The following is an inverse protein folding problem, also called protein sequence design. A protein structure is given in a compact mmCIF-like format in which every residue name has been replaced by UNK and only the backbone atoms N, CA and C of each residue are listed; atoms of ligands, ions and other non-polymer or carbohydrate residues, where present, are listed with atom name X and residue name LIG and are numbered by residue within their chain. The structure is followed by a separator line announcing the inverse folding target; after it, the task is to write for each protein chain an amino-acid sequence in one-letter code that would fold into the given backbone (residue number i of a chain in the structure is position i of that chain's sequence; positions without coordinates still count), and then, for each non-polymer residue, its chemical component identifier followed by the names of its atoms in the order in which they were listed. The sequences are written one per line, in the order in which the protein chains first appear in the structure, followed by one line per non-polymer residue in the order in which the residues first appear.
data_IF_378445623830
#
_entry.id   IF_378445623830
#
_cell.length_a   1.000
_cell.length_b   1.000
_cell.length_c   1.000
_cell.angle_alpha   90.00
_cell.angle_beta   90.00
_cell.angle_gamma   90.00
#
_symmetry.space_group_name_H-M   'P 1'
#
loop_
_entity.id
_entity.type
_entity.pdbx_description
1 polymer ?
#
# COMPACT_ATOMS: atom_id res chain seq x y z
N UNK A 1 5.67 -18.54 39.29
CA UNK A 1 4.57 -19.02 37.86
C UNK A 1 3.61 -18.49 37.56
N UNK A 2 4.26 -17.17 37.76
CA UNK A 2 3.19 -16.14 37.06
C UNK A 2 3.73 -14.84 35.61
N UNK A 3 4.61 -15.18 35.53
CA UNK A 3 5.56 -14.40 34.44
C UNK A 3 5.24 -15.20 33.03
N UNK A 4 5.50 -16.60 32.89
CA UNK A 4 5.38 -17.25 31.80
C UNK A 4 3.78 -17.64 31.63
N UNK A 5 2.68 -17.77 32.36
CA UNK A 5 1.38 -17.16 31.98
C UNK A 5 0.85 -15.93 31.79
N UNK A 6 1.70 -14.96 32.54
CA UNK A 6 1.15 -13.72 32.03
C UNK A 6 1.99 -13.44 30.34
N UNK A 7 2.98 -13.79 29.91
CA UNK A 7 3.24 -14.30 28.73
C UNK A 7 2.36 -14.36 27.94
N UNK A 8 2.04 -15.47 28.21
CA UNK A 8 1.54 -16.55 26.98
C UNK A 8 0.11 -15.84 26.84
N UNK A 9 -0.56 -15.01 27.79
CA UNK A 9 -2.20 -14.43 27.41
C UNK A 9 -1.75 -13.50 26.71
N UNK A 10 -0.59 -12.83 27.12
CA UNK A 10 -0.35 -11.25 26.14
C UNK A 10 -0.40 -11.79 24.70
N UNK A 11 0.51 -12.81 24.56
CA UNK A 11 0.92 -13.40 22.52
C UNK A 11 -0.81 -13.68 22.41
N UNK A 12 -1.30 -14.42 23.24
CA UNK A 12 -2.95 -15.05 22.99
C UNK A 12 -3.68 -13.77 22.63
N UNK A 13 -3.59 -12.54 23.36
CA UNK A 13 -4.47 -10.86 23.14
C UNK A 13 -3.92 -10.72 21.59
N UNK A 14 -3.01 -10.49 21.56
CA UNK A 14 -2.23 -9.67 20.34
C UNK A 14 -2.47 -10.76 19.37
N UNK A 15 -2.35 -11.88 19.12
CA UNK A 15 -2.57 -13.17 17.92
C UNK A 15 -3.98 -12.81 17.69
N UNK A 16 -5.01 -12.66 18.49
CA UNK A 16 -6.12 -12.76 18.13
C UNK A 16 -6.77 -11.67 17.72
N UNK A 17 -6.07 -10.44 18.65
CA UNK A 17 -6.32 -8.92 17.67
C UNK A 17 -5.84 -8.75 16.37
N UNK A 18 -4.43 -9.47 15.80
CA UNK A 18 -3.85 -9.50 14.56
C UNK A 18 -5.24 -9.98 13.54
N UNK A 19 -5.50 -11.38 14.36
CA UNK A 19 -6.59 -12.25 13.36
C UNK A 19 -7.97 -11.61 12.96
N UNK A 20 -8.57 -10.76 14.28
CA UNK A 20 -9.86 -10.24 13.96
C UNK A 20 -9.23 -8.66 13.02
N UNK A 21 -8.31 -8.04 13.02
CA UNK A 21 -7.79 -6.96 12.55
C UNK A 21 -7.49 -7.38 10.57
N UNK A 22 -6.79 -8.18 10.55
CA UNK A 22 -6.53 -9.15 8.93
C UNK A 22 -8.01 -9.32 8.63
N UNK A 23 -9.00 -9.99 9.45
CA UNK A 23 -10.38 -10.61 8.78
C UNK A 23 -11.14 -9.25 8.31
N UNK A 24 -10.75 -8.43 8.97
CA UNK A 24 -11.17 -7.33 8.84
C UNK A 24 -10.83 -6.22 7.18
N UNK A 25 -9.82 -6.80 7.27
CA UNK A 25 -9.18 -5.75 5.86
C UNK A 25 -9.36 -6.60 4.76
N UNK A 26 -9.58 -8.11 4.84
CA UNK A 26 -9.79 -8.91 3.93
C UNK A 26 -11.29 -8.75 3.01
N UNK A 27 -12.29 -8.85 4.36
CA UNK A 27 -13.84 -8.57 3.99
C UNK A 27 -13.76 -7.30 3.61
N UNK A 28 -13.11 -6.14 3.82
CA UNK A 28 -13.45 -4.50 2.93
C UNK A 28 -12.43 -4.80 1.63
N UNK A 29 -11.29 -5.76 1.42
CA UNK A 29 -10.73 -5.82 0.53
C UNK A 29 -11.91 -6.72 -0.55
N UNK A 30 -12.30 -7.42 -0.37
CA UNK A 30 -13.14 -8.64 -1.26
C UNK A 30 -14.50 -7.73 -1.79
N UNK A 31 -14.83 -6.78 -0.55
CA UNK A 31 -15.82 -5.94 -0.64
C UNK A 31 -15.38 -4.85 -2.28
N UNK A 32 -15.02 -3.86 -2.22
CA UNK A 32 -14.09 -3.12 -2.75
C UNK A 32 -13.53 -3.37 -4.21
N UNK A 33 -13.10 -4.61 -4.05
CA UNK A 33 -12.68 -4.73 -5.31
C UNK A 33 -13.15 -6.55 -5.88
N UNK A 34 -14.59 -6.00 -5.55
CA UNK A 34 -15.64 -7.21 -5.76
C UNK A 34 -15.65 -7.27 -7.58
N UNK A 35 -15.44 -8.37 -8.55
CA UNK A 35 -15.48 -8.32 -10.12
C UNK A 35 -14.64 -7.61 -10.78
N UNK A 36 -13.70 -7.26 -10.16
CA UNK A 36 -12.55 -6.46 -10.51
C UNK A 36 -11.54 -7.65 -11.26
N UNK A 37 -11.13 -7.26 -12.27
CA UNK A 37 -9.88 -8.06 -13.26
C UNK A 37 -8.17 -7.93 -12.11
N UNK A 38 -7.84 -9.22 -11.83
CA UNK A 38 -6.66 -8.98 -11.14
C UNK A 38 -5.52 -8.74 -12.36
N UNK A 39 -4.60 -8.32 -12.20
CA UNK A 39 -3.48 -7.83 -13.17
C UNK A 39 -2.98 -8.01 -13.00
N UNK A 40 -1.45 -8.70 -13.84
CA UNK A 40 -0.21 -8.82 -13.11
C UNK A 40 0.66 -7.44 -13.17
N UNK A 41 2.14 -7.29 -13.07
CA UNK A 41 2.21 -6.36 -13.16
C UNK A 41 2.78 -6.00 -14.49
N UNK A 42 2.92 -6.74 -15.26
CA UNK A 42 2.92 -6.10 -16.69
C UNK A 42 1.97 -6.02 -17.51
N UNK A 43 0.56 -6.62 -17.23
CA UNK A 43 -0.88 -6.17 -17.79
C UNK A 43 -0.89 -4.88 -17.18
N UNK A 44 -0.80 -4.67 -15.74
CA UNK A 44 -1.16 -3.31 -15.49
C UNK A 44 -0.33 -2.10 -15.92
N UNK A 45 0.99 -2.74 -16.19
CA UNK A 45 1.89 -1.42 -16.53
C UNK A 45 1.46 -1.33 -18.48
N UNK A 46 1.12 -2.67 -18.84
CA UNK A 46 0.69 -2.37 -20.30
C UNK A 46 -0.32 -1.71 -20.79
N UNK A 47 -1.46 -1.60 -19.36
CA UNK A 47 -3.09 -1.42 -19.78
C UNK A 47 -3.28 0.47 -19.36
N UNK A 48 -2.14 0.55 -18.45
CA UNK A 48 -2.12 2.40 -17.94
C UNK A 48 -0.93 3.15 -17.94
N UNK A 49 0.44 2.91 -18.28
CA UNK A 49 1.62 3.33 -18.32
C UNK A 49 2.66 3.11 -19.60
N UNK A 50 2.08 1.95 -20.42
CA UNK A 50 2.79 1.80 -21.14
C UNK A 50 3.32 2.85 -22.46
N UNK A 51 2.51 4.05 -22.67
CA UNK A 51 2.62 5.16 -23.50
C UNK A 51 2.91 6.44 -22.35
N UNK A 52 3.00 6.25 -21.08
CA UNK A 52 3.00 7.55 -20.31
C UNK A 52 4.23 8.42 -20.50
N UNK A 53 5.57 7.73 -21.09
CA UNK A 53 6.86 8.22 -20.47
C UNK A 53 7.02 7.57 -18.95
N UNK A 54 6.54 6.83 -17.98
CA UNK A 54 6.70 6.36 -16.68
C UNK A 54 7.58 4.61 -17.12
N UNK A 55 8.73 5.23 -16.38
CA UNK A 55 9.14 3.44 -16.45
C UNK A 55 8.69 2.48 -15.99
N UNK A 56 8.70 0.83 -16.52
CA UNK A 56 7.96 0.19 -15.69
C UNK A 56 8.37 -0.16 -14.50
N UNK A 57 9.67 -0.18 -14.13
CA UNK A 57 10.49 -0.03 -13.10
C UNK A 57 9.97 0.23 -11.76
N UNK A 58 10.03 1.99 -11.85
CA UNK A 58 8.70 2.64 -11.04
C UNK A 58 7.62 1.97 -11.21
N UNK A 59 6.69 1.56 -11.68
CA UNK A 59 5.34 1.20 -11.65
C UNK A 59 4.98 0.11 -10.68
N UNK A 60 5.87 -0.87 -11.60
CA UNK A 60 6.30 -2.22 -10.36
C UNK A 60 6.45 -2.25 -8.95
N UNK A 61 7.69 -1.15 -8.93
CA UNK A 61 8.18 -0.66 -7.87
C UNK A 61 7.14 0.10 -6.56
N UNK A 62 6.20 0.76 -7.23
CA UNK A 62 5.62 1.51 -6.53
C UNK A 62 4.35 0.30 -6.50
N UNK A 63 3.73 -0.60 -6.97
CA UNK A 63 3.21 -1.51 -6.68
C UNK A 63 3.47 -2.79 -5.86
N UNK A 64 4.77 -2.79 -5.61
CA UNK A 64 5.47 -3.67 -4.41
C UNK A 64 5.48 -3.41 -3.56
N UNK A 65 5.56 -1.95 -3.26
CA UNK A 65 5.81 -1.29 -1.90
C UNK A 65 4.16 -1.29 -1.41
N UNK A 66 3.61 -0.84 -2.02
CA UNK A 66 1.88 -1.02 -1.53
C UNK A 66 1.71 -2.49 -0.92
N UNK A 67 2.16 -3.47 -2.19
CA UNK A 67 1.57 -5.22 -1.91
C UNK A 67 2.28 -5.70 -0.27
N UNK A 68 3.48 -4.95 -0.01
CA UNK A 68 4.35 -5.01 1.39
C UNK A 68 3.75 -4.66 2.72
N UNK A 69 3.79 -3.11 2.56
CA UNK A 69 3.72 -2.03 3.22
C UNK A 69 2.11 -2.21 3.54
N UNK A 70 1.07 -2.80 2.81
CA UNK A 70 -0.35 -2.77 3.34
C UNK A 70 -0.76 -4.48 3.12
N UNK A 71 0.09 -5.01 3.12
CA UNK A 71 0.12 -6.53 3.07
C UNK A 71 -1.38 -7.18 2.65
N UNK A 72 -1.46 -6.57 1.37
CA UNK A 72 -2.76 -6.83 0.36
C UNK A 72 -2.15 -7.36 -0.54
N UNK A 73 -3.32 -8.14 -1.46
CA UNK A 73 -2.80 -8.40 -2.92
C UNK A 73 -3.18 -7.07 -3.76
N UNK A 74 -2.38 -6.37 -4.15
CA UNK A 74 -2.62 -4.94 -5.06
C UNK A 74 -3.24 -5.56 -6.54
N UNK A 75 -3.34 -6.62 -7.26
CA UNK A 75 -3.44 -7.25 -8.67
C UNK A 75 -4.45 -6.63 -8.83
N UNK A 76 -5.56 -6.44 -7.87
CA UNK A 76 -6.60 -5.68 -8.69
C UNK A 76 -6.92 -4.18 -8.51
N UNK A 77 -6.02 -3.91 -7.67
CA UNK A 77 -5.86 -2.04 -7.32
C UNK A 77 -5.84 -1.54 -8.75
N UNK A 78 -6.26 -0.17 -9.56
CA UNK A 78 -6.31 0.10 -10.26
C UNK A 78 -6.00 1.85 -10.22
N UNK A 79 -5.04 2.87 -11.12
CA UNK A 79 -4.32 3.86 -10.81
C UNK A 79 -5.70 5.01 -10.15
N UNK A 80 -6.70 4.97 -10.41
CA UNK A 80 -7.49 5.58 -9.53
C UNK A 80 -8.24 5.49 -8.26
N UNK A 81 -7.51 4.21 -7.33
CA UNK A 81 -8.03 4.19 -6.60
C UNK A 81 -7.32 4.86 -5.47
N UNK A 82 -7.70 5.02 -4.51
CA UNK A 82 -8.22 6.59 -3.72
C UNK A 82 -8.07 6.37 -1.97
N UNK A 83 -6.47 6.36 -1.73
CA UNK A 83 -6.52 6.24 -0.31
C UNK A 83 -7.37 7.29 0.65
N UNK A 84 -7.95 8.44 0.01
CA UNK A 84 -8.99 9.17 1.08
C UNK A 84 -9.93 7.99 0.92
N UNK A 85 -10.33 7.69 -0.38
CA UNK A 85 -11.90 6.94 -0.22
C UNK A 85 -11.93 5.85 -0.28
N UNK A 86 -12.05 5.08 -0.89
CA UNK A 86 -12.48 3.64 -1.15
C UNK A 86 -11.28 2.46 -0.51
N UNK A 87 -9.57 2.70 -0.67
CA UNK A 87 -8.49 2.11 0.19
C UNK A 87 -8.26 2.85 1.30
N UNK A 88 -9.65 3.98 1.61
CA UNK A 88 -9.11 4.06 3.17
C UNK A 88 -8.83 3.36 4.53
N UNK A 89 -9.42 1.92 4.08
CA UNK A 89 -9.97 0.95 5.23
C UNK A 89 -8.03 0.18 5.47
N UNK A 90 -7.49 0.46 3.98
CA UNK A 90 -6.01 0.07 4.48
C UNK A 90 -5.03 0.79 5.30
N UNK A 91 -5.27 1.98 5.06
CA UNK A 91 -4.66 3.12 6.59
C UNK A 91 -4.93 2.95 7.80
N UNK A 92 -6.31 2.77 7.63
CA UNK A 92 -7.09 2.55 9.20
C UNK A 92 -6.56 1.33 10.12
N UNK A 93 -5.86 0.39 9.14
CA UNK A 93 -5.95 -0.97 10.02
C UNK A 93 -4.88 -0.51 11.07
N UNK A 94 -3.61 0.04 11.02
CA UNK A 94 -2.72 0.07 11.85
C UNK A 94 -1.99 1.53 11.45
N UNK A 95 -1.83 2.40 12.70
CA UNK A 95 -2.21 3.69 13.06
C UNK A 95 -0.37 4.13 12.46
N UNK A 96 0.42 3.36 12.10
CA UNK A 96 1.94 3.44 11.20
C UNK A 96 1.97 3.30 10.15
N UNK A 97 1.20 2.57 8.83
CA UNK A 97 0.83 2.15 8.21
C UNK A 97 1.31 2.77 7.07
N UNK A 98 0.84 4.52 7.23
CA UNK A 98 1.02 5.16 6.26
C UNK A 98 1.94 6.25 6.24
N UNK A 99 2.51 6.16 7.57
CA UNK A 99 4.56 6.48 7.64
C UNK A 99 5.34 5.06 6.97
N UNK A 100 5.01 4.24 7.60
CA UNK A 100 6.07 3.33 7.12
C UNK A 100 5.77 3.52 4.82
N UNK A 101 4.29 3.31 5.27
CA UNK A 101 4.76 3.41 3.47
C UNK A 101 5.35 4.54 2.84
N UNK A 102 5.37 5.99 3.37
CA UNK A 102 5.96 7.20 2.93
C UNK A 102 7.65 6.48 2.90
N UNK A 103 8.35 5.83 4.35
CA UNK A 103 9.39 5.81 4.45
C UNK A 103 9.88 5.02 3.69
N UNK A 104 9.24 3.36 3.23
CA UNK A 104 9.70 2.19 2.24
C UNK A 104 9.39 2.87 1.06
N UNK A 105 8.74 4.09 0.92
CA UNK A 105 8.64 5.19 -1.21
C UNK A 105 10.01 5.56 -1.18
N UNK A 106 10.75 5.92 -0.03
CA UNK A 106 11.75 6.90 0.05
C UNK A 106 13.25 6.24 -0.09
N UNK A 107 13.25 5.16 0.88
CA UNK A 107 13.75 4.62 0.82
C UNK A 107 14.25 3.58 -0.74
N UNK A 108 12.87 3.18 -0.90
CA UNK A 108 13.21 2.26 -2.70
C UNK A 108 13.75 3.03 -3.56
N UNK A 109 13.44 4.11 -3.77
CA UNK A 109 13.44 5.21 -4.69
C UNK A 109 14.47 6.07 -4.66
N UNK A 110 14.95 6.23 -3.66
CA UNK A 110 16.17 7.65 -3.04
C UNK A 110 15.75 8.54 -3.08
N UNK A 111 14.50 9.05 -2.61
CA UNK A 111 14.12 10.29 -3.13
C UNK A 111 13.30 10.71 -1.27
N UNK A 112 12.93 12.08 -1.29
CA UNK A 112 12.79 12.51 -0.10
C UNK A 112 10.87 13.34 -0.17
N UNK A 113 10.16 12.54 0.71
CA UNK A 113 8.70 13.07 0.90
C UNK A 113 8.27 14.07 1.98
N UNK A 114 8.28 15.25 1.85
CA UNK A 114 7.45 15.96 2.71
C UNK A 114 6.37 15.37 3.68
N UNK A 115 5.93 15.87 4.46
CA UNK A 115 4.29 16.07 4.93
C UNK A 115 3.41 16.06 3.87
N UNK A 116 3.61 17.29 3.60
CA UNK A 116 3.05 18.24 3.04
C UNK A 116 2.44 17.19 1.28
N UNK A 117 3.46 16.97 1.04
CA UNK A 117 3.52 16.18 -0.19
C UNK A 117 2.81 14.23 -0.42
N UNK A 118 3.28 14.17 1.13
CA UNK A 118 2.52 12.48 1.19
C UNK A 118 0.64 12.93 1.30
N UNK A 119 0.51 14.02 1.85
CA UNK A 119 -0.73 14.92 2.31
C UNK A 119 -1.40 14.78 1.05
N UNK A 120 -0.92 15.27 -0.06
CA UNK A 120 -1.20 15.86 -1.43
C UNK A 120 -1.58 14.70 -2.44
N UNK A 121 -0.96 12.91 -1.97
CA UNK A 121 -1.03 12.03 -2.62
C UNK A 121 -1.96 11.36 -2.21
N UNK A 122 -3.28 11.24 -3.18
CA UNK A 122 -3.83 10.65 -3.23
C UNK A 122 -4.16 9.40 -3.75
N UNK A 123 -4.03 9.38 -4.95
CA UNK A 123 -4.44 7.87 -5.76
C UNK A 123 -3.13 7.28 -6.06
N UNK A 124 -3.27 5.84 -6.54
CA UNK A 124 -2.28 5.25 -6.54
C UNK A 124 -1.42 5.75 -8.19
N UNK A 125 -2.04 6.48 -8.94
CA UNK A 125 -1.75 7.18 -9.84
C UNK A 125 -1.03 8.18 -9.36
N UNK A 126 -1.52 9.22 -8.41
CA UNK A 126 -0.82 9.93 -7.77
C UNK A 126 0.74 9.97 -6.98
N UNK A 127 0.82 8.73 -6.75
CA UNK A 127 1.89 8.10 -5.83
C UNK A 127 3.48 8.06 -7.05
N UNK A 128 2.40 6.86 -8.32
CA UNK A 128 3.34 6.71 -9.50
C UNK A 128 3.98 7.75 -9.63
N UNK A 129 3.51 8.52 -10.29
CA UNK A 129 3.83 10.18 -11.16
C UNK A 129 4.16 11.11 -10.21
N UNK A 130 4.32 10.89 -8.98
CA UNK A 130 5.12 11.89 -8.12
C UNK A 130 6.14 10.92 -7.62
N UNK A 131 6.67 9.59 -7.60
CA UNK A 131 7.77 9.23 -7.79
C UNK A 131 8.61 9.09 -8.87
N UNK A 132 8.01 8.96 -10.36
CA UNK A 132 8.41 9.60 -11.42
C UNK A 132 9.29 10.84 -11.28
N UNK A 133 8.40 12.06 -11.03
CA UNK A 133 8.45 13.43 -11.01
C UNK A 133 9.96 13.48 -10.13
N UNK A 134 10.19 12.72 -8.82
CA UNK A 134 11.23 12.56 -8.09
C UNK A 134 12.51 12.30 -8.46
N UNK A 135 12.13 11.04 -9.43
CA UNK A 135 13.49 10.33 -9.93
C UNK A 135 14.15 10.86 -11.24
N UNK A 136 13.64 11.74 -11.80
CA UNK A 136 14.14 12.50 -12.81
C UNK A 136 15.51 13.22 -12.66
N UNK A 137 16.49 13.35 -13.40
CA UNK A 137 17.36 14.02 -12.99
C UNK A 137 17.21 15.52 -13.05
N UNK A 138 17.63 16.21 -12.49
CA UNK A 138 17.12 18.22 -12.18
C UNK A 138 18.04 18.61 -13.56
#
# INVERSE_FOLDING_TARGET
MNTALGIAVLALTVGVWFFFEKRRVDREFEKTFRGRESLSDDDFYAAFYQDSGISREIVTGVRQVLADELQVDVSRMIPCDDFSRNLRFLLESDSMVDVALVEALEKRFRIAISDKEAEDTKTVHDIITFVHGKTLPA
#
